data_IF_366546470561
#
_entry.id   IF_366546470561
#
_cell.length_a   1.000
_cell.length_b   1.000
_cell.length_c   1.000
_cell.angle_alpha   90.00
_cell.angle_beta   90.00
_cell.angle_gamma   90.00
#
_symmetry.space_group_name_H-M   'P 1'
#
loop_
_entity.id
_entity.type
_entity.pdbx_description
1 polymer ?
#
# COMPACT_ATOMS: atom_id res chain seq x y z
N UNK A 1 53.71 -46.78 -25.38
CA UNK A 1 52.53 -46.90 -24.33
C UNK A 1 51.78 -45.72 -24.91
N UNK A 2 50.77 -46.26 -26.10
CA UNK A 2 49.90 -45.58 -26.46
C UNK A 2 48.26 -45.43 -25.52
N UNK A 3 48.17 -44.06 -25.54
CA UNK A 3 47.13 -43.56 -24.17
C UNK A 3 45.83 -43.49 -25.48
N UNK A 4 45.22 -44.31 -25.35
CA UNK A 4 43.61 -44.40 -25.60
C UNK A 4 42.90 -43.04 -25.69
N UNK A 5 41.67 -42.52 -26.42
CA UNK A 5 41.19 -41.34 -26.33
C UNK A 5 39.94 -41.93 -25.58
N UNK A 6 39.71 -41.13 -24.60
CA UNK A 6 38.33 -41.15 -23.26
C UNK A 6 36.86 -40.81 -24.47
N UNK A 7 35.44 -41.62 -24.13
CA UNK A 7 34.44 -41.64 -25.23
C UNK A 7 33.76 -40.19 -25.08
N UNK A 8 33.30 -39.52 -25.73
CA UNK A 8 32.44 -38.82 -25.72
C UNK A 8 31.17 -38.66 -25.01
N UNK A 9 31.08 -37.97 -24.03
CA UNK A 9 29.71 -37.73 -23.96
C UNK A 9 29.26 -37.08 -24.28
N UNK A 10 27.65 -38.06 -24.33
CA UNK A 10 26.44 -37.50 -25.39
C UNK A 10 25.37 -36.46 -24.11
N UNK A 11 25.05 -35.40 -24.75
CA UNK A 11 24.29 -34.46 -23.82
C UNK A 11 22.78 -35.08 -24.16
N UNK A 12 22.19 -36.19 -23.49
CA UNK A 12 21.21 -36.41 -23.74
C UNK A 12 20.19 -36.62 -22.03
N UNK A 13 19.54 -35.88 -21.51
CA UNK A 13 18.56 -36.05 -20.66
C UNK A 13 18.11 -34.29 -20.18
N UNK A 14 17.96 -33.75 -21.07
CA UNK A 14 16.53 -32.31 -21.10
C UNK A 14 15.55 -33.13 -20.49
N UNK A 15 15.23 -33.12 -19.22
CA UNK A 15 13.41 -33.32 -19.23
C UNK A 15 12.72 -32.70 -20.00
N UNK A 16 11.76 -33.26 -20.90
CA UNK A 16 10.56 -33.32 -21.49
C UNK A 16 9.58 -32.97 -20.38
N UNK A 17 9.13 -31.65 -20.12
CA UNK A 17 8.04 -31.48 -19.85
C UNK A 17 6.84 -31.69 -20.45
N UNK A 18 5.69 -32.80 -19.53
CA UNK A 18 4.94 -32.97 -20.35
C UNK A 18 4.25 -31.98 -21.11
N UNK A 19 3.37 -32.18 -22.30
CA UNK A 19 2.77 -31.29 -22.73
C UNK A 19 1.41 -31.55 -22.48
N UNK A 20 1.20 -31.48 -21.32
CA UNK A 20 -0.17 -31.76 -20.64
C UNK A 20 -1.69 -30.65 -20.85
N UNK A 21 -1.91 -30.88 -21.91
CA UNK A 21 -3.23 -29.90 -22.25
C UNK A 21 -3.86 -29.24 -21.32
N UNK A 22 -3.40 -28.44 -20.57
CA UNK A 22 -3.90 -27.31 -19.90
C UNK A 22 -5.15 -26.93 -20.87
N UNK A 23 -6.52 -27.19 -20.52
CA UNK A 23 -7.53 -26.67 -21.23
C UNK A 23 -6.99 -25.04 -21.01
N UNK A 24 -6.91 -24.14 -21.64
CA UNK A 24 -6.85 -23.01 -21.23
C UNK A 24 -8.14 -22.10 -20.73
N UNK A 25 -8.46 -21.95 -19.67
CA UNK A 25 -9.24 -21.30 -19.10
C UNK A 25 -8.86 -20.09 -19.49
N UNK A 26 -9.58 -19.87 -20.64
CA UNK A 26 -9.48 -18.34 -21.15
C UNK A 26 -10.20 -17.22 -20.29
N UNK A 27 -9.73 -17.08 -19.41
CA UNK A 27 -10.23 -15.95 -18.36
C UNK A 27 -10.35 -14.57 -19.47
N UNK A 28 -11.80 -14.16 -19.49
CA UNK A 28 -12.09 -12.68 -20.63
C UNK A 28 -10.77 -11.93 -20.06
N UNK A 29 -9.81 -12.28 -21.36
CA UNK A 29 -8.99 -11.02 -21.51
C UNK A 29 -9.17 -9.36 -21.81
N UNK A 30 -9.25 -8.70 -21.54
CA UNK A 30 -9.83 -7.28 -21.75
C UNK A 30 -8.70 -6.88 -22.87
N UNK A 31 -9.04 -6.21 -23.70
CA UNK A 31 -8.79 -5.70 -25.21
C UNK A 31 -7.36 -4.55 -24.52
N UNK A 32 -6.09 -5.00 -25.22
CA UNK A 32 -5.38 -3.65 -24.34
C UNK A 32 -5.37 -3.10 -24.32
N UNK A 33 -6.23 -2.11 -25.24
CA UNK A 33 -6.64 -0.64 -25.34
C UNK A 33 -7.34 -0.80 -23.94
N UNK A 34 -8.39 -0.93 -23.49
CA UNK A 34 -9.33 -1.15 -22.25
C UNK A 34 -8.79 -1.04 -21.03
N UNK A 35 -7.45 -1.84 -20.73
CA UNK A 35 -6.78 -1.56 -19.62
C UNK A 35 -5.90 -0.69 -19.86
N UNK A 36 -5.26 -0.49 -20.81
CA UNK A 36 -4.69 0.88 -20.87
C UNK A 36 -5.13 2.40 -20.19
N UNK A 37 -7.17 2.03 -20.90
CA UNK A 37 -7.80 3.13 -20.62
C UNK A 37 -8.31 3.44 -19.05
N UNK A 38 -9.02 2.32 -18.86
CA UNK A 38 -8.74 1.69 -16.88
C UNK A 38 -7.86 2.43 -16.79
N UNK A 39 -6.63 1.73 -16.46
CA UNK A 39 -5.60 2.49 -15.69
C UNK A 39 -5.37 3.64 -15.88
N UNK A 40 -5.41 4.49 -16.94
CA UNK A 40 -5.18 5.64 -16.92
C UNK A 40 -6.47 6.69 -16.11
N UNK A 41 -7.39 6.37 -16.69
CA UNK A 41 -8.87 6.77 -16.09
C UNK A 41 -8.44 6.32 -14.26
N UNK A 42 -7.85 5.53 -14.28
CA UNK A 42 -7.36 5.11 -12.17
C UNK A 42 -6.63 6.08 -11.33
N UNK A 43 -5.47 6.15 -12.81
CA UNK A 43 -4.42 6.74 -12.53
C UNK A 43 -4.23 8.70 -11.80
N UNK A 44 -5.12 9.28 -12.88
CA UNK A 44 -5.60 10.58 -13.15
C UNK A 44 -6.46 10.65 -11.70
N UNK A 45 -7.77 9.64 -11.63
CA UNK A 45 -8.64 9.84 -10.69
C UNK A 45 -7.74 10.06 -9.36
N UNK A 46 -6.73 8.83 -9.17
CA UNK A 46 -6.16 8.80 -8.06
C UNK A 46 -4.89 10.28 -7.83
N UNK A 47 -4.30 10.65 -8.77
CA UNK A 47 -3.75 11.69 -9.06
C UNK A 47 -4.74 12.90 -8.20
N UNK A 48 -6.16 13.19 -8.88
CA UNK A 48 -6.45 14.28 -8.75
C UNK A 48 -7.31 13.89 -7.25
N UNK A 49 -7.13 12.63 -6.92
CA UNK A 49 -7.90 12.67 -4.98
C UNK A 49 -6.84 13.22 -4.38
N UNK A 50 -5.43 12.58 -4.63
CA UNK A 50 -4.37 12.81 -3.37
C UNK A 50 -3.55 14.37 -3.78
N UNK A 51 -4.06 15.10 -4.70
CA UNK A 51 -3.54 16.33 -4.98
C UNK A 51 -4.66 17.70 -4.37
N UNK A 52 -6.35 17.06 -4.55
CA UNK A 52 -7.31 17.66 -4.27
C UNK A 52 -7.02 17.42 -2.62
N UNK A 53 -6.71 16.15 -1.85
CA UNK A 53 -6.72 16.27 -0.78
C UNK A 53 -5.53 17.04 0.11
N UNK A 54 -4.47 17.19 -0.70
CA UNK A 54 -3.39 18.02 -0.25
C UNK A 54 -3.34 19.41 -0.39
N UNK A 55 -4.53 20.29 -1.28
CA UNK A 55 -4.95 21.39 -1.41
C UNK A 55 -5.81 21.75 -0.13
N UNK A 56 -7.03 20.53 0.08
CA UNK A 56 -7.66 20.87 0.97
C UNK A 56 -7.00 21.32 2.62
N UNK A 57 -6.17 20.35 2.50
CA UNK A 57 -4.85 20.45 3.80
C UNK A 57 -4.69 21.85 4.33
N UNK A 58 -3.69 22.43 2.91
CA UNK A 58 -3.33 23.63 2.51
C UNK A 58 -4.36 24.63 2.98
N UNK A 59 -5.49 24.55 2.47
CA UNK A 59 -6.53 25.51 2.75
C UNK A 59 -7.06 25.89 3.96
N UNK A 60 -7.14 24.48 4.41
CA UNK A 60 -7.97 24.71 5.82
C UNK A 60 -7.21 24.59 7.08
N UNK A 61 -6.07 23.85 7.16
CA UNK A 61 -5.21 23.63 8.18
C UNK A 61 -3.76 24.27 8.10
N UNK A 62 -3.56 24.98 7.24
CA UNK A 62 -1.79 25.24 7.08
C UNK A 62 -2.15 26.92 6.76
N UNK A 63 -2.62 27.52 5.57
CA UNK A 63 -2.94 28.68 5.73
C UNK A 63 -3.85 29.62 6.70
N UNK A 64 -4.56 29.30 7.77
CA UNK A 64 -4.98 29.52 8.45
C UNK A 64 -4.44 29.56 9.77
N UNK A 65 -3.85 30.81 9.64
CA UNK A 65 -3.11 31.37 10.66
C UNK A 65 -3.48 30.69 12.41
N UNK A 66 -4.59 30.57 12.39
CA UNK A 66 -4.73 30.39 13.90
C UNK A 66 -5.00 29.36 14.55
N UNK A 67 -4.88 28.17 13.69
CA UNK A 67 -4.49 26.53 13.81
C UNK A 67 -2.88 26.62 14.52
N UNK A 68 -2.97 25.53 15.65
CA UNK A 68 -2.20 25.46 16.51
C UNK A 68 -1.13 24.92 15.78
N UNK A 69 0.24 25.00 16.60
CA UNK A 69 1.53 23.91 15.36
C UNK A 69 1.34 22.69 15.20
N UNK A 70 1.04 22.20 16.01
CA UNK A 70 0.62 20.71 16.06
C UNK A 70 -0.40 20.35 15.31
N UNK A 71 -1.84 21.12 14.93
CA UNK A 71 -2.11 20.41 14.26
C UNK A 71 -1.83 21.14 12.76
N UNK A 72 -0.82 22.35 12.07
CA UNK A 72 -0.46 22.67 10.96
C UNK A 72 0.73 21.38 10.66
N UNK A 73 1.64 21.25 12.06
CA UNK A 73 2.52 19.67 11.45
C UNK A 73 1.77 18.55 11.01
N UNK A 74 1.02 17.77 11.38
CA UNK A 74 0.52 17.03 10.93
C UNK A 74 0.02 17.24 9.72
N UNK A 75 -0.47 18.17 9.64
CA UNK A 75 -1.18 18.39 8.16
C UNK A 75 -0.45 18.48 6.95
N UNK A 76 0.65 19.25 7.51
CA UNK A 76 2.51 19.55 6.62
C UNK A 76 2.80 18.27 6.22
N UNK A 77 3.08 17.24 6.94
CA UNK A 77 3.52 15.87 7.07
C UNK A 77 1.93 14.89 5.73
N UNK A 78 0.77 15.17 6.44
CA UNK A 78 -0.10 14.63 5.75
C UNK A 78 -0.08 14.71 4.01
N UNK A 79 -0.20 16.31 3.91
CA UNK A 79 0.30 16.55 2.72
C UNK A 79 0.92 16.33 1.76
N UNK A 80 2.65 16.07 2.13
CA UNK A 80 3.58 15.39 2.06
C UNK A 80 3.56 14.09 1.29
N UNK A 81 2.74 13.24 1.94
CA UNK A 81 2.57 12.13 1.72
C UNK A 81 1.33 11.83 0.59
N UNK A 82 0.47 12.52 0.42
CA UNK A 82 -0.52 12.99 -0.28
C UNK A 82 0.16 13.46 -2.14
N UNK A 83 1.23 14.12 -1.92
CA UNK A 83 1.88 14.88 -2.64
C UNK A 83 2.74 14.05 -3.97
N UNK A 84 3.58 12.82 -2.84
CA UNK A 84 4.45 11.72 -2.90
C UNK A 84 3.67 10.57 -3.43
N UNK A 85 2.50 10.28 -3.33
CA UNK A 85 1.34 9.38 -3.78
C UNK A 85 0.84 9.86 -5.48
N UNK A 86 0.75 11.44 -5.44
CA UNK A 86 0.56 11.45 -6.57
C UNK A 86 1.64 11.32 -7.42
N UNK A 87 3.05 12.04 -7.17
CA UNK A 87 4.18 11.93 -8.05
C UNK A 87 4.00 10.54 -8.08
N UNK A 88 3.94 9.41 -7.35
CA UNK A 88 4.29 7.82 -7.90
C UNK A 88 3.48 7.79 -9.20
N UNK A 89 1.99 7.75 -8.72
CA UNK A 89 0.95 7.73 -9.69
C UNK A 89 1.62 8.27 -11.17
N UNK A 90 2.47 9.41 -11.45
CA UNK A 90 2.76 10.09 -12.60
C UNK A 90 3.51 9.05 -13.54
N UNK A 91 3.84 8.11 -13.38
CA UNK A 91 4.48 6.73 -14.10
C UNK A 91 3.48 6.12 -15.02
N UNK A 92 2.66 5.35 -14.05
CA UNK A 92 1.53 4.79 -14.41
C UNK A 92 0.81 5.18 -15.75
N UNK A 93 0.69 6.66 -15.67
CA UNK A 93 -0.63 7.79 -16.01
C UNK A 93 0.40 7.85 -17.45
N UNK A 94 1.71 8.14 -17.54
CA UNK A 94 2.36 8.34 -18.53
C UNK A 94 2.21 7.36 -19.62
N UNK A 95 2.74 5.47 -19.11
CA UNK A 95 3.27 4.81 -19.92
C UNK A 95 1.55 4.15 -19.89
N UNK A 96 0.27 4.43 -19.64
CA UNK A 96 -0.87 4.19 -20.25
C UNK A 96 -1.27 5.12 -21.09
N UNK A 97 -1.06 6.27 -21.06
CA UNK A 97 -1.17 7.51 -21.91
C UNK A 97 -0.63 7.22 -23.53
N UNK A 98 0.67 6.93 -22.85
CA UNK A 98 1.57 6.47 -24.49
C UNK A 98 1.05 5.14 -25.16
N UNK A 99 0.52 4.08 -24.50
CA UNK A 99 0.00 2.90 -25.18
C UNK A 99 -1.09 2.86 -25.76
N UNK A 100 -1.85 4.21 -25.73
CA UNK A 100 -3.34 4.47 -25.90
C UNK A 100 -2.91 5.54 -27.28
N UNK A 101 -1.45 5.86 -27.19
CA UNK A 101 -1.03 6.84 -28.64
C UNK A 101 -0.56 5.38 -29.52
N UNK A 102 -0.53 4.37 -29.06
CA UNK A 102 0.19 3.19 -30.12
C UNK A 102 1.57 3.01 -29.90
N UNK A 103 2.23 3.62 -28.60
CA UNK A 103 3.53 3.63 -28.55
C UNK A 103 3.43 2.90 -27.08
N UNK A 104 3.58 2.16 -27.73
CA UNK A 104 3.62 0.70 -25.98
C UNK A 104 5.13 0.44 -26.25
N UNK A 105 5.59 0.40 -24.73
CA UNK A 105 6.83 0.06 -24.66
C UNK A 105 7.34 -1.41 -24.63
N UNK A 106 7.70 -2.26 -25.66
CA UNK A 106 7.72 -3.35 -25.14
C UNK A 106 9.02 -3.94 -24.46
N UNK A 107 9.69 -3.13 -24.01
CA UNK A 107 10.68 -3.23 -23.03
C UNK A 107 10.30 -3.72 -21.65
N UNK A 108 11.04 -4.85 -21.74
CA UNK A 108 10.68 -5.63 -20.09
C UNK A 108 11.74 -4.57 -18.91
N UNK A 109 10.86 -4.47 -18.24
CA UNK A 109 11.41 -3.98 -16.55
C UNK A 109 12.23 -5.29 -15.82
N UNK A 110 13.34 -5.71 -16.01
CA UNK A 110 14.06 -6.84 -14.84
C UNK A 110 14.65 -6.21 -13.78
N UNK A 111 14.25 -6.76 -12.78
CA UNK A 111 14.65 -6.39 -11.62
C UNK A 111 16.01 -7.67 -11.28
N UNK A 112 17.25 -6.52 -11.38
CA UNK A 112 18.05 -7.77 -11.36
C UNK A 112 18.27 -8.20 -9.34
N UNK A 113 18.83 -9.91 -9.46
CA UNK A 113 19.14 -10.10 -8.14
C UNK A 113 19.78 -8.94 -7.31
N UNK A 114 19.34 -8.75 -5.68
CA UNK A 114 19.83 -7.71 -5.10
C UNK A 114 21.45 -8.10 -4.80
N UNK A 115 22.21 -7.41 -5.00
CA UNK A 115 24.09 -7.21 -4.33
C UNK A 115 24.44 -7.20 -2.90
N UNK A 116 24.66 -7.55 -2.30
CA UNK A 116 24.75 -7.07 -0.94
C UNK A 116 25.48 -5.93 -0.59
N UNK A 117 26.40 -5.17 -1.42
CA UNK A 117 26.83 -4.36 -1.31
C UNK A 117 25.95 -3.40 -1.88
N UNK A 118 24.64 -3.57 -2.26
CA UNK A 118 23.52 -2.29 -2.73
C UNK A 118 22.69 -2.23 -1.41
N UNK A 119 22.17 -3.54 -0.76
CA UNK A 119 21.63 -3.78 0.54
C UNK A 119 22.63 -2.87 1.52
N UNK A 120 23.76 -3.00 1.74
CA UNK A 120 24.17 -2.45 2.50
C UNK A 120 24.51 -0.80 2.56
N UNK A 121 24.23 -0.48 1.20
CA UNK A 121 24.47 1.12 0.85
C UNK A 121 22.81 1.63 1.05
N UNK A 122 22.12 0.95 0.73
CA UNK A 122 20.56 0.89 1.26
C UNK A 122 20.00 1.19 2.73
N UNK A 123 21.04 0.22 3.41
CA UNK A 123 20.81 0.17 5.07
C UNK A 123 21.19 1.43 5.30
N UNK A 124 22.43 1.59 4.90
CA UNK A 124 23.19 2.51 5.66
C UNK A 124 22.34 3.95 5.17
N UNK A 125 22.02 4.39 4.06
CA UNK A 125 21.44 5.54 3.71
C UNK A 125 19.87 5.55 4.33
N UNK A 126 19.61 4.12 4.87
CA UNK A 126 17.94 4.47 5.80
C UNK A 126 18.55 4.47 7.27
N UNK A 127 19.44 4.27 7.75
CA UNK A 127 19.49 4.94 9.29
C UNK A 127 20.14 5.87 9.07
N UNK A 128 20.85 6.71 8.27
CA UNK A 128 20.98 7.88 7.88
C UNK A 128 20.02 8.92 8.21
N UNK A 129 19.03 8.29 7.03
CA UNK A 129 18.02 9.04 6.85
C UNK A 129 16.94 9.05 8.21
N UNK A 130 16.97 8.51 8.76
CA UNK A 130 16.28 8.23 10.52
C UNK A 130 17.24 9.32 11.17
N UNK A 131 18.47 8.62 11.35
CA UNK A 131 19.22 9.78 12.74
C UNK A 131 19.11 10.88 12.06
N UNK A 132 19.14 11.62 10.71
CA UNK A 132 19.28 13.21 10.23
C UNK A 132 17.51 13.55 10.86
N UNK A 133 17.04 12.65 10.39
CA UNK A 133 15.36 13.01 10.77
C UNK A 133 14.79 13.27 12.44
N UNK A 134 15.66 12.17 13.46
CA UNK A 134 16.09 12.22 14.66
C UNK A 134 16.33 13.46 15.24
N UNK A 135 17.55 13.55 14.48
CA UNK A 135 18.34 15.33 14.72
C UNK A 135 17.61 16.37 14.68
N UNK A 136 17.04 16.28 13.44
CA UNK A 136 16.15 17.60 13.05
C UNK A 136 14.99 18.06 13.64
N UNK A 137 14.49 17.12 14.30
CA UNK A 137 13.45 17.25 15.52
C UNK A 137 14.13 17.81 17.43
N UNK A 138 15.18 18.10 17.33
CA UNK A 138 15.73 18.39 18.17
C UNK A 138 16.20 19.77 18.08
N UNK A 139 15.68 20.37 16.71
CA UNK A 139 15.96 22.37 16.47
C UNK A 139 15.00 22.57 17.08
N UNK A 140 14.43 23.53 17.89
CA UNK A 140 13.43 23.97 18.77
C UNK A 140 12.78 24.91 17.50
N UNK A 141 11.37 24.46 17.50
CA UNK A 141 10.31 25.58 16.74
C UNK A 141 10.14 25.30 15.14
N UNK A 142 10.86 24.60 14.55
CA UNK A 142 11.03 24.85 12.95
C UNK A 142 11.88 23.39 12.50
N UNK A 143 12.58 22.27 13.71
CA UNK A 143 13.23 21.45 13.46
C UNK A 143 11.64 20.39 12.53
N UNK A 144 10.80 20.55 12.86
CA UNK A 144 9.64 19.37 11.98
C UNK A 144 9.81 20.10 10.59
N UNK A 145 9.92 20.94 10.04
CA UNK A 145 10.41 21.06 8.33
C UNK A 145 11.02 20.85 7.60
N UNK A 146 12.23 20.18 8.48
CA UNK A 146 13.41 19.06 7.91
C UNK A 146 13.21 17.92 7.82
N UNK A 147 11.62 17.23 8.51
CA UNK A 147 11.15 15.94 8.59
C UNK A 147 10.19 15.60 7.24
N UNK A 148 9.99 16.59 6.69
CA UNK A 148 9.36 16.47 5.15
C UNK A 148 9.93 16.18 4.80
N UNK A 149 11.09 16.57 3.59
CA UNK A 149 11.45 15.66 2.97
C UNK A 149 12.28 14.19 2.73
N UNK A 150 12.38 13.64 4.19
CA UNK A 150 13.04 12.59 4.82
C UNK A 150 12.19 11.74 4.77
N UNK A 151 10.72 12.41 5.30
CA UNK A 151 9.82 11.40 5.10
C UNK A 151 9.30 10.29 4.15
N UNK A 152 9.12 10.61 3.15
CA UNK A 152 8.99 10.04 1.85
C UNK A 152 10.68 9.03 1.84
N UNK A 153 11.64 9.64 2.06
CA UNK A 153 12.98 8.71 2.09
C UNK A 153 13.14 7.14 3.28
N UNK A 154 12.46 7.79 4.35
CA UNK A 154 12.78 6.71 5.83
C UNK A 154 11.31 5.77 5.28
N UNK A 155 10.43 5.75 4.57
CA UNK A 155 9.72 5.08 4.08
C UNK A 155 9.75 4.13 3.07
N UNK A 156 10.34 4.81 1.95
CA UNK A 156 10.54 4.48 0.35
C UNK A 156 11.73 3.80 0.73
N UNK A 157 13.01 3.99 1.52
CA UNK A 157 14.08 2.66 0.68
C UNK A 157 13.95 1.59 1.77
N UNK A 158 13.66 1.36 2.85
CA UNK A 158 12.99 0.00 3.05
C UNK A 158 12.12 -1.06 2.40
N UNK A 159 11.21 -0.37 1.70
CA UNK A 159 10.46 -0.58 0.98
C UNK A 159 11.08 -1.15 -0.05
N UNK A 160 12.06 -0.20 -0.83
CA UNK A 160 12.92 -0.61 -1.89
C UNK A 160 13.45 -1.37 -1.84
N UNK A 161 14.42 -2.07 -0.51
CA UNK A 161 14.84 -2.86 0.01
C UNK A 161 14.55 -4.71 -0.07
N UNK A 162 13.19 -4.27 0.54
CA UNK A 162 12.39 -5.31 0.21
C UNK A 162 11.55 -5.73 -0.81
N UNK A 163 11.40 -5.04 -1.51
CA UNK A 163 11.08 -5.03 -3.22
C UNK A 163 11.82 -5.77 -4.09
N UNK A 164 13.29 -5.51 -3.72
CA UNK A 164 14.23 -5.79 -4.16
C UNK A 164 14.70 -7.22 -3.57
N UNK A 165 14.94 -7.56 -2.40
CA UNK A 165 15.24 -9.17 -1.50
C UNK A 165 14.14 -10.18 -2.29
N UNK A 166 12.69 -9.76 -2.47
CA UNK A 166 11.82 -10.23 -2.83
C UNK A 166 11.36 -10.63 -4.48
N UNK A 167 11.36 -9.57 -5.08
CA UNK A 167 11.47 -10.02 -6.59
C UNK A 167 12.65 -9.77 -7.39
N UNK A 168 13.96 -9.71 -7.28
CA UNK A 168 15.11 -9.36 -7.55
C UNK A 168 15.34 -11.13 -8.28
N UNK A 169 15.39 -10.83 -9.75
CA UNK A 169 15.27 -11.62 -10.41
C UNK A 169 14.63 -12.77 -10.71
N UNK A 170 13.24 -12.48 -10.10
CA UNK A 170 11.61 -13.07 -10.41
C UNK A 170 11.11 -12.38 -11.51
N UNK A 171 11.57 -11.03 -11.20
CA UNK A 171 10.31 -10.22 -11.95
C UNK A 171 10.92 -9.74 -13.70
N UNK A 172 9.98 -10.03 -14.54
CA UNK A 172 10.00 -9.92 -15.94
C UNK A 172 9.00 -9.06 -16.67
N UNK A 173 8.69 -8.14 -16.37
CA UNK A 173 7.40 -7.71 -17.12
C UNK A 173 7.45 -6.46 -17.96
N UNK A 174 6.63 -5.90 -18.86
CA UNK A 174 6.66 -4.87 -19.20
C UNK A 174 6.47 -3.29 -18.25
N UNK A 175 7.44 -2.50 -19.19
CA UNK A 175 7.19 -1.13 -17.50
C UNK A 175 6.09 -0.72 -17.76
N UNK A 176 5.08 -0.83 -18.53
CA UNK A 176 3.82 -0.33 -18.60
C UNK A 176 3.18 -1.32 -17.39
N UNK A 177 3.13 -2.33 -17.29
CA UNK A 177 2.34 -3.45 -16.69
C UNK A 177 3.03 -3.36 -14.86
N UNK A 178 4.71 -2.81 -14.79
CA UNK A 178 4.73 -2.62 -13.48
C UNK A 178 4.78 -1.35 -12.85
N UNK A 179 4.36 -0.21 -13.75
CA UNK A 179 3.80 1.14 -13.20
C UNK A 179 2.14 0.65 -13.41
N UNK A 180 1.49 0.32 -13.69
CA UNK A 180 0.32 0.04 -13.23
C UNK A 180 0.25 -0.97 -12.29
N UNK A 181 0.77 -1.76 -12.24
CA UNK A 181 1.05 -2.85 -10.91
C UNK A 181 1.12 -1.94 -9.28
N UNK A 182 1.93 -1.36 -9.55
CA UNK A 182 2.28 -0.40 -8.15
C UNK A 182 1.33 0.57 -7.84
N UNK A 183 0.90 1.62 -9.23
CA UNK A 183 0.23 2.44 -8.90
C UNK A 183 -1.15 2.39 -8.40
N UNK A 184 -1.71 1.04 -8.92
CA UNK A 184 -2.97 0.48 -8.11
C UNK A 184 -2.61 -0.30 -6.81
N UNK A 185 -1.48 -1.05 -6.47
CA UNK A 185 -0.86 -1.15 -5.23
C UNK A 185 -0.84 -0.12 -4.49
N UNK A 186 -0.16 1.02 -4.81
CA UNK A 186 -0.62 2.40 -4.02
C UNK A 186 -2.15 2.88 -3.71
N UNK A 187 -2.47 3.15 -4.56
CA UNK A 187 -4.12 3.72 -4.67
C UNK A 187 -4.90 2.72 -3.97
N UNK A 188 -4.91 1.50 -5.23
CA UNK A 188 -5.75 0.76 -5.21
C UNK A 188 -6.24 -0.38 -4.12
N UNK A 189 -5.21 -0.74 -3.71
CA UNK A 189 -5.28 -1.40 -2.33
C UNK A 189 -5.59 -0.82 -1.03
N UNK A 190 -5.03 0.37 -1.08
CA UNK A 190 -5.50 1.19 0.17
C UNK A 190 -7.39 1.48 -0.27
N UNK A 191 -7.81 2.32 -0.88
CA UNK A 191 -9.41 2.01 -0.99
C UNK A 191 -9.70 1.22 -0.67
N UNK A 192 -9.45 -0.12 -1.54
CA UNK A 192 -10.17 -1.01 -1.33
C UNK A 192 -10.09 -1.79 0.22
N UNK A 193 -9.28 -1.48 0.91
CA UNK A 193 -8.85 -1.72 2.29
C UNK A 193 -9.69 -0.99 3.08
N UNK A 194 -9.83 0.07 3.20
CA UNK A 194 -10.52 1.71 3.71
C UNK A 194 -12.10 1.21 3.44
N UNK A 195 -12.49 0.76 2.14
CA UNK A 195 -13.56 0.67 1.69
C UNK A 195 -14.31 -1.03 2.53
N UNK A 196 -13.64 -1.86 2.73
CA UNK A 196 -13.75 -2.96 3.57
C UNK A 196 -13.62 -2.72 5.06
N UNK A 197 -12.74 -1.92 5.30
CA UNK A 197 -12.90 -1.56 7.03
C UNK A 197 -14.38 -0.91 7.14
N UNK A 198 -14.95 0.31 6.17
CA UNK A 198 -15.90 1.16 6.45
C UNK A 198 -17.09 0.23 6.42
N UNK A 199 -17.30 -0.84 5.57
CA UNK A 199 -18.06 -1.57 4.82
C UNK A 199 -18.91 -2.54 6.16
N UNK A 200 -17.21 -3.10 7.09
CA UNK A 200 -17.17 -4.37 7.86
C UNK A 200 -18.08 -3.43 9.09
N UNK A 201 -17.08 -2.33 9.26
CA UNK A 201 -18.08 -1.07 10.57
C UNK A 201 -19.49 -1.00 10.37
N UNK A 202 -19.77 -1.04 8.91
CA UNK A 202 -21.27 -0.55 8.71
C UNK A 202 -22.21 -1.54 9.18
N UNK A 203 -21.57 -2.70 8.71
CA UNK A 203 -22.39 -3.90 8.99
C UNK A 203 -22.43 -4.60 10.67
N UNK A 204 -21.42 -4.22 10.91
CA UNK A 204 -21.37 -4.31 12.47
C UNK A 204 -22.13 -3.48 13.15
N UNK A 205 -22.35 -1.91 12.87
CA UNK A 205 -22.98 -0.81 13.23
C UNK A 205 -24.54 -1.85 13.15
N UNK A 206 -24.91 -2.31 11.88
CA UNK A 206 -26.09 -2.53 11.82
C UNK A 206 -26.89 -3.62 11.84
N UNK A 207 -26.01 -4.65 12.21
CA UNK A 207 -26.35 -5.99 13.26
C UNK A 207 -26.52 -5.48 14.53
N UNK A 208 -25.69 -4.56 15.18
CA UNK A 208 -25.91 -4.06 16.90
C UNK A 208 -27.09 -3.55 16.24
N UNK A 209 -27.73 -2.89 15.99
CA UNK A 209 -28.70 -1.97 15.75
C UNK A 209 -30.11 -2.87 15.01
N UNK A 210 -29.71 -3.84 14.69
CA UNK A 210 -30.95 -5.01 14.17
C UNK A 210 -31.23 -5.53 15.96
N UNK A 211 -29.98 -5.92 16.45
CA UNK A 211 -30.18 -6.97 17.35
C UNK A 211 -30.24 -6.46 18.84
N UNK A 212 -29.66 -5.28 19.19
CA UNK A 212 -29.56 -4.70 20.30
C UNK A 212 -30.34 -3.39 20.12
N UNK A 213 -30.85 -2.83 19.27
CA UNK A 213 -31.54 -1.41 18.75
C UNK A 213 -32.93 -1.66 19.04
N UNK A 214 -33.70 -2.75 19.77
CA UNK A 214 -34.94 -2.59 20.04
C UNK A 214 -35.00 -2.59 21.67
N UNK A 215 -33.84 -2.65 22.32
CA UNK A 215 -33.91 -2.76 24.20
C UNK A 215 -33.26 -1.20 24.09
N UNK A 216 -34.02 0.10 25.09
CA UNK A 216 -34.02 1.23 25.63
C UNK A 216 -32.67 1.27 26.19
N UNK A 217 -32.27 0.29 26.98
CA UNK A 217 -30.64 0.35 27.52
C UNK A 217 -29.46 0.58 26.80
N UNK A 218 -29.62 -0.12 25.75
CA UNK A 218 -28.88 -0.08 24.53
C UNK A 218 -28.71 0.83 23.74
N UNK A 219 -29.44 1.86 23.54
CA UNK A 219 -29.84 2.63 22.77
C UNK A 219 -29.47 4.33 23.96
N UNK A 220 -29.88 4.13 24.94
CA UNK A 220 -29.48 5.32 26.00
C UNK A 220 -27.81 4.98 26.45
N UNK A 221 -27.16 4.31 26.36
CA UNK A 221 -25.73 3.72 26.75
C UNK A 221 -25.04 4.42 25.22
N UNK A 222 -25.51 4.07 24.27
CA UNK A 222 -24.91 4.38 22.83
C UNK A 222 -25.05 6.49 22.93
N UNK A 223 -25.95 6.36 23.01
CA UNK A 223 -26.62 7.82 22.93
C UNK A 223 -25.49 8.59 23.75
N UNK A 224 -25.38 8.36 25.15
CA UNK A 224 -24.23 8.67 26.08
C UNK A 224 -23.21 8.62 25.81
N UNK A 225 -22.62 7.68 25.49
CA UNK A 225 -21.45 7.47 25.14
C UNK A 225 -21.00 8.39 23.78
N UNK A 226 -21.70 8.43 23.05
CA UNK A 226 -21.59 9.40 21.89
C UNK A 226 -21.64 11.03 22.32
N UNK A 227 -22.86 11.46 23.44
CA UNK A 227 -21.99 12.96 23.48
C UNK A 227 -21.00 12.96 24.77
N UNK A 228 -20.98 12.13 25.00
CA UNK A 228 -19.06 12.23 25.92
C UNK A 228 -17.94 12.07 25.04
N UNK A 229 -17.94 11.44 23.67
CA UNK A 229 -17.08 11.47 22.87
C UNK A 229 -17.40 13.08 22.26
N UNK A 230 -18.12 13.38 21.71
CA UNK A 230 -18.34 14.35 21.48
C UNK A 230 -17.63 15.70 22.02
N UNK A 231 -18.39 15.69 23.45
CA UNK A 231 -17.42 16.81 24.48
C UNK A 231 -16.11 16.60 24.55
N UNK A 232 -15.26 15.37 24.38
CA UNK A 232 -14.08 15.75 24.53
C UNK A 232 -13.07 15.98 23.62
N UNK A 233 -12.62 17.04 24.59
CA UNK A 233 -11.72 18.09 23.73
C UNK A 233 -10.51 17.64 23.05
N UNK A 234 -9.80 16.31 24.65
CA UNK A 234 -8.65 15.56 24.70
C UNK A 234 -8.57 14.31 24.08
N UNK A 235 -7.98 13.62 23.49
CA UNK A 235 -7.56 11.87 23.77
C UNK A 235 -7.75 11.32 25.06
N UNK A 236 -7.52 12.35 26.13
CA UNK A 236 -7.54 11.58 27.47
C UNK A 236 -8.74 11.43 27.92
N UNK A 237 -9.65 12.44 27.75
CA UNK A 237 -10.69 12.75 28.00
C UNK A 237 -12.18 11.60 27.50
N UNK A 238 -11.37 11.25 26.01
CA UNK A 238 -12.17 10.34 25.55
C UNK A 238 -11.79 8.67 26.04
N UNK A 239 -10.21 8.76 26.43
CA UNK A 239 -10.07 7.33 26.86
C UNK A 239 -10.99 7.51 28.03
N UNK A 240 -10.83 8.52 29.26
CA UNK A 240 -11.60 7.97 30.50
C UNK A 240 -13.35 7.75 30.29
N UNK A 241 -13.73 8.43 29.15
CA UNK A 241 -15.46 8.08 28.76
C UNK A 241 -15.21 6.98 28.52
N UNK A 242 -14.26 6.06 27.72
CA UNK A 242 -14.31 4.86 27.20
C UNK A 242 -14.03 3.61 28.35
N UNK A 243 -12.87 4.16 29.55
CA UNK A 243 -12.70 3.34 30.77
C UNK A 243 -13.35 2.45 31.09
N UNK A 244 -14.53 2.63 31.51
CA UNK A 244 -15.61 1.79 32.35
C UNK A 244 -15.96 0.51 31.29
N UNK A 245 -15.95 0.91 29.80
CA UNK A 245 -16.07 -0.56 28.84
C UNK A 245 -15.32 -1.09 28.74
N UNK A 246 -14.18 -0.56 28.41
CA UNK A 246 -12.78 -1.21 28.17
C UNK A 246 -12.29 -2.24 29.62
N UNK A 247 -13.17 -1.82 30.81
CA UNK A 247 -12.82 -2.96 32.06
C UNK A 247 -13.74 -4.27 31.53
N UNK A 248 -14.38 -4.32 30.93
CA UNK A 248 -15.08 -5.48 29.86
C UNK A 248 -14.37 -6.28 29.16
N UNK A 249 -14.04 -7.33 29.65
CA UNK A 249 -13.22 -8.40 29.20
C UNK A 249 -13.91 -8.94 27.31
N UNK A 250 -14.88 -8.89 27.55
CA UNK A 250 -16.10 -8.87 25.98
C UNK A 250 -15.76 -7.65 24.84
N UNK A 251 -15.61 -6.61 25.19
CA UNK A 251 -15.51 -5.42 24.67
C UNK A 251 -13.96 -5.15 24.41
N UNK A 252 -13.15 -5.50 25.35
CA UNK A 252 -11.91 -5.87 24.96
C UNK A 252 -11.38 -7.26 23.45
N UNK A 253 -12.30 -8.05 23.58
CA UNK A 253 -12.38 -9.33 22.51
C UNK A 253 -12.80 -8.79 21.52
N UNK A 254 -14.20 -8.21 21.49
CA UNK A 254 -14.29 -7.79 20.39
C UNK A 254 -13.05 -6.93 19.64
N UNK A 255 -12.74 -5.59 20.64
CA UNK A 255 -11.63 -5.05 19.71
C UNK A 255 -10.56 -5.57 19.36
N UNK A 256 -10.27 -6.60 20.24
CA UNK A 256 -9.03 -7.32 19.30
C UNK A 256 -9.40 -8.36 18.01
N UNK A 257 -10.47 -8.69 18.73
CA UNK A 257 -11.03 -9.50 17.24
C UNK A 257 -11.12 -8.75 15.78
N UNK A 258 -11.44 -7.57 16.16
CA UNK A 258 -11.44 -6.19 15.30
C UNK A 258 -10.32 -5.94 14.59
N UNK A 259 -9.67 -5.02 15.57
CA UNK A 259 -7.81 -4.82 14.94
C UNK A 259 -7.02 -6.13 14.66
N UNK A 260 -7.03 -7.26 15.46
CA UNK A 260 -5.58 -7.56 15.21
C UNK A 260 -6.50 -8.55 14.12
N UNK A 261 -7.72 -9.13 13.97
CA UNK A 261 -7.52 -10.38 13.05
C UNK A 261 -8.68 -10.03 11.30
N UNK A 262 -10.15 -8.99 12.04
CA UNK A 262 -10.59 -8.86 11.04
C UNK A 262 -10.13 -7.85 9.90
N UNK A 263 -9.37 -6.51 10.40
CA UNK A 263 -8.62 -5.39 10.01
C UNK A 263 -7.34 -6.58 9.03
N UNK A 264 -6.70 -6.67 9.52
CA UNK A 264 -5.16 -7.13 8.48
C UNK A 264 -6.32 -8.49 7.65
N UNK A 265 -6.83 -9.19 8.10
CA UNK A 265 -7.73 -10.18 6.89
C UNK A 265 -8.38 -9.41 5.62
N UNK A 266 -9.23 -7.97 5.80
CA UNK A 266 -8.93 -7.31 5.06
C UNK A 266 -8.11 -6.15 4.06
N UNK A 267 -7.00 -5.81 4.73
CA UNK A 267 -6.06 -5.34 4.21
C UNK A 267 -5.15 -6.29 3.06
N UNK A 268 -4.70 -7.41 3.77
CA UNK A 268 -4.11 -8.84 3.13
C UNK A 268 -4.89 -9.48 2.20
N UNK A 269 -6.48 -9.36 1.98
CA UNK A 269 -6.99 -9.44 1.10
C UNK A 269 -7.05 -8.49 -0.19
N UNK A 270 -6.62 -6.88 0.34
CA UNK A 270 -7.17 -5.83 -0.58
C UNK A 270 -5.76 -6.06 -0.81
N UNK A 271 -4.40 -6.29 -0.74
CA UNK A 271 -2.64 -6.05 -1.26
C UNK A 271 -2.90 -7.36 -2.66
N UNK A 272 -3.82 -8.41 -2.03
CA UNK A 272 -3.93 -9.33 -3.47
C UNK A 272 -4.84 -9.17 -4.52
N UNK A 273 -5.62 -8.04 -4.20
CA UNK A 273 -6.87 -7.99 -4.71
C UNK A 273 -6.53 -7.96 -6.85
N UNK A 274 -5.58 -7.51 -7.10
CA UNK A 274 -5.17 -6.60 -7.92
C UNK A 274 -4.64 -8.45 -9.02
N UNK A 275 -3.82 -9.26 -8.00
CA UNK A 275 -3.45 -10.56 -9.04
C UNK A 275 -4.62 -11.48 -9.09
N UNK A 276 -5.73 -11.28 -8.27
CA UNK A 276 -7.49 -11.79 -9.32
C UNK A 276 -7.35 -10.98 -10.87
N UNK A 277 -7.09 -9.79 -10.63
CA UNK A 277 -7.48 -9.31 -12.07
C UNK A 277 -5.86 -9.55 -13.10
N UNK A 278 -4.63 -9.93 -12.56
CA UNK A 278 -3.51 -10.37 -13.72
C UNK A 278 -3.30 -11.81 -13.31
N UNK A 279 -4.03 -12.46 -12.52
CA UNK A 279 -3.94 -13.97 -12.72
C UNK A 279 -3.98 -14.59 -13.92
N UNK A 280 -4.61 -14.40 -14.59
CA UNK A 280 -4.46 -14.79 -16.45
C UNK A 280 -3.40 -14.60 -17.04
N UNK A 281 -2.48 -14.02 -16.55
CA UNK A 281 -1.16 -13.70 -17.40
C UNK A 281 0.20 -13.61 -16.39
N UNK A 282 0.21 -14.73 -15.52
CA UNK A 282 1.51 -14.81 -14.52
C UNK A 282 2.25 -15.84 -15.33
N UNK A 283 3.45 -15.69 -15.84
CA UNK A 283 4.13 -16.54 -16.49
C UNK A 283 4.95 -17.86 -15.25
N UNK A 284 4.84 -17.19 -14.61
CA UNK A 284 5.90 -18.38 -13.34
C UNK A 284 4.87 -18.28 -12.26
N UNK A 285 5.21 -18.96 -10.96
CA UNK A 285 5.21 -18.81 -9.44
C UNK A 285 5.96 -17.76 -9.02
N UNK A 286 7.29 -17.33 -9.75
CA UNK A 286 8.01 -16.19 -9.29
C UNK A 286 7.49 -15.19 -9.46
N UNK A 287 7.19 -14.83 -10.54
CA UNK A 287 6.17 -13.46 -10.76
C UNK A 287 4.78 -13.18 -10.09
N UNK A 288 3.98 -14.26 -9.55
CA UNK A 288 3.07 -13.94 -8.77
C UNK A 288 3.98 -13.58 -7.21
N UNK A 289 4.76 -14.36 -6.82
CA UNK A 289 5.37 -13.44 -5.63
C UNK A 289 5.96 -12.58 -6.01
N UNK A 290 6.74 -12.13 -7.00
CA UNK A 290 7.32 -10.80 -6.89
C UNK A 290 6.13 -9.63 -7.36
N UNK A 291 5.22 -10.28 -7.81
CA UNK A 291 4.06 -9.11 -7.78
C UNK A 291 3.28 -9.01 -6.52
N UNK A 292 3.14 -9.81 -5.86
CA UNK A 292 2.39 -9.68 -4.17
C UNK A 292 3.37 -8.78 -3.66
N UNK A 293 5.00 -8.90 -3.83
CA UNK A 293 6.00 -8.22 -2.72
C UNK A 293 5.75 -6.79 -3.44
N UNK A 294 5.50 -6.76 -4.78
CA UNK A 294 5.85 -5.47 -4.68
C UNK A 294 4.33 -4.93 -5.07
N UNK A 295 3.02 -4.94 -4.57
CA UNK A 295 1.35 -4.93 -4.18
C UNK A 295 1.88 -4.87 -2.35
N UNK A 296 2.53 -5.30 -1.91
CA UNK A 296 2.39 -5.49 -0.32
C UNK A 296 3.32 -3.86 -0.27
N UNK A 297 4.20 -3.61 -0.66
CA UNK A 297 4.74 -2.94 -0.87
C UNK A 297 4.48 -1.05 -1.31
N UNK A 298 3.41 -1.39 -2.39
CA UNK A 298 2.57 -0.41 -2.52
C UNK A 298 1.54 0.22 -1.70
N UNK A 299 1.28 -1.00 -0.86
CA UNK A 299 0.13 -0.57 -0.01
C UNK A 299 1.07 -0.21 1.42
N UNK A 300 2.24 -0.58 2.26
CA UNK A 300 2.99 -0.25 3.35
C UNK A 300 3.31 1.38 2.93
N UNK A 301 3.55 1.82 2.11
CA UNK A 301 4.15 3.35 1.63
C UNK A 301 2.96 4.18 1.99
N UNK A 302 1.89 3.72 1.54
CA UNK A 302 0.85 4.88 1.90
C UNK A 302 0.66 4.85 3.57
N UNK A 303 0.43 3.61 4.27
CA UNK A 303 0.44 3.29 5.59
C UNK A 303 1.33 3.72 6.65
N UNK A 304 2.40 3.54 5.73
CA UNK A 304 3.74 3.84 6.71
C UNK A 304 4.05 5.56 6.47
N UNK A 305 3.62 6.15 5.71
CA UNK A 305 3.94 7.36 5.42
C UNK A 305 2.19 8.32 6.19
N UNK A 306 1.21 7.44 6.46
CA UNK A 306 0.26 8.04 7.13
C UNK A 306 0.19 7.65 8.58
N UNK A 307 1.35 6.70 9.17
CA UNK A 307 1.36 6.45 10.38
C UNK A 307 2.38 7.44 11.38
N UNK A 308 2.51 8.58 10.74
CA UNK A 308 3.07 9.69 11.55
C UNK A 308 2.27 10.53 11.94
#
# INVERSE_FOLDING_TARGET
MSLAPLPNAQPDCAPTIPDGNRAQRRWPTFSPFREALLALLFSLTGMLAFIGRAVYLLVTRVLPRTVEVETMRIAVLEMTTMATCALLLLPMFIFNLRALQGKDETRLMIIPPLRWRYALALGILWVFTLCLGSLVTLIPESGWMGTVPLLPLGVLLPLILLVWTGAGGLLAISRRRFWSVSGFAIAGSTALAMAGEYLLLALGRGIGELLWGKQPFWRGLIDQLGQQLEAATTPAEALDALTPYLSNPWVIGALFLFAACLVPLIEEASKVSLLFWLGPRLASAGEGFALGALCGAGFSLIEGMLAT
#
